data_IF_411265540206
#
_entry.id   IF_411265540206
#
_cell.length_a   1.000
_cell.length_b   1.000
_cell.length_c   1.000
_cell.angle_alpha   90.00
_cell.angle_beta   90.00
_cell.angle_gamma   90.00
#
_symmetry.space_group_name_H-M   'P 1'
#
loop_
_entity.id
_entity.type
_entity.pdbx_description
1 polymer ?
#
# COMPACT_ATOMS: atom_id res chain seq x y z
N UNK A 1 4.41 1.52 -46.11
CA UNK A 1 3.07 1.75 -45.67
C UNK A 1 3.35 1.22 -44.08
N UNK A 2 3.93 0.36 -43.46
CA UNK A 2 4.11 -0.24 -42.06
C UNK A 2 5.03 0.80 -41.32
N UNK A 3 6.02 1.82 -41.89
CA UNK A 3 6.57 2.37 -41.37
C UNK A 3 6.27 3.68 -41.01
N UNK A 4 5.02 4.12 -41.69
CA UNK A 4 4.02 5.12 -41.36
C UNK A 4 2.99 4.79 -40.36
N UNK A 5 2.36 3.40 -40.30
CA UNK A 5 1.76 2.83 -39.21
C UNK A 5 2.39 3.00 -38.25
N UNK A 6 3.60 2.70 -38.05
CA UNK A 6 4.53 2.48 -36.68
C UNK A 6 4.63 3.84 -36.18
N UNK A 7 5.34 4.95 -37.12
CA UNK A 7 5.39 6.35 -36.42
C UNK A 7 3.90 7.23 -36.37
N UNK A 8 2.59 6.45 -36.92
CA UNK A 8 1.47 7.67 -35.94
C UNK A 8 1.14 6.49 -35.20
N UNK A 9 1.06 5.31 -34.62
CA UNK A 9 0.71 4.15 -33.35
C UNK A 9 1.79 5.25 -32.17
N UNK A 10 3.12 5.22 -32.58
CA UNK A 10 4.09 5.64 -31.25
C UNK A 10 3.88 7.40 -31.41
N UNK A 11 3.43 8.16 -32.57
CA UNK A 11 2.99 9.44 -32.21
C UNK A 11 1.87 9.73 -31.10
N UNK A 12 0.74 8.52 -31.62
CA UNK A 12 -0.93 9.05 -30.54
C UNK A 12 -0.33 8.12 -29.41
N UNK A 13 0.36 7.40 -29.04
CA UNK A 13 0.87 7.21 -27.94
C UNK A 13 1.62 7.71 -27.42
N UNK A 14 2.63 8.64 -28.15
CA UNK A 14 2.90 9.74 -27.45
C UNK A 14 2.32 10.95 -26.39
N UNK A 15 0.90 11.03 -27.15
CA UNK A 15 0.19 11.80 -26.91
C UNK A 15 -0.88 11.72 -25.96
N UNK A 16 -1.12 10.28 -26.10
CA UNK A 16 -1.77 9.70 -24.21
C UNK A 16 -1.61 9.33 -23.36
N UNK A 17 -0.02 9.81 -23.20
CA UNK A 17 0.59 9.72 -22.81
C UNK A 17 1.09 11.10 -21.64
N UNK A 18 0.78 12.26 -22.42
CA UNK A 18 0.92 13.49 -21.86
C UNK A 18 -0.37 14.35 -21.10
N UNK A 19 -1.51 13.01 -20.96
CA UNK A 19 -2.70 13.55 -20.28
C UNK A 19 -2.57 13.46 -19.15
N UNK A 20 -2.07 12.48 -18.53
CA UNK A 20 -2.38 11.60 -17.02
C UNK A 20 -1.12 11.53 -16.20
N UNK A 21 -0.22 12.87 -16.11
CA UNK A 21 1.16 12.84 -15.27
C UNK A 21 0.67 13.99 -13.92
N UNK A 22 -0.28 13.59 -13.32
CA UNK A 22 0.05 14.74 -11.97
C UNK A 22 -0.21 13.48 -11.43
N UNK A 23 0.99 13.21 -10.81
CA UNK A 23 1.44 12.10 -9.19
C UNK A 23 1.45 12.79 -8.77
N UNK A 24 0.86 13.48 -7.35
CA UNK A 24 0.59 14.44 -6.73
C UNK A 24 1.74 14.12 -6.06
N UNK A 25 2.74 15.51 -5.45
CA UNK A 25 3.31 15.93 -5.03
C UNK A 25 3.01 16.71 -3.71
N UNK A 26 3.57 16.37 -2.63
CA UNK A 26 4.16 17.07 -1.40
C UNK A 26 4.38 18.40 -1.93
N UNK A 27 4.41 19.29 -0.66
CA UNK A 27 5.29 20.50 -0.33
C UNK A 27 6.00 21.00 1.07
N UNK A 28 6.62 21.13 1.59
CA UNK A 28 7.68 22.21 2.84
C UNK A 28 7.18 23.46 2.65
N UNK A 29 6.70 23.83 3.51
CA UNK A 29 6.78 25.28 4.20
C UNK A 29 7.10 25.35 5.39
N UNK A 30 7.30 26.87 5.90
CA UNK A 30 7.54 27.32 7.25
C UNK A 30 8.75 28.72 6.97
N UNK A 31 8.75 28.78 8.47
CA UNK A 31 9.44 29.87 8.61
C UNK A 31 10.89 29.64 9.53
N UNK A 32 11.65 30.29 9.17
CA UNK A 32 12.87 30.25 9.74
C UNK A 32 13.71 31.54 10.53
N UNK A 33 13.63 30.76 11.98
CA UNK A 33 13.68 32.74 12.94
C UNK A 33 14.65 32.33 14.11
N UNK A 34 15.43 33.55 14.43
CA UNK A 34 16.45 33.31 15.89
C UNK A 34 15.52 33.11 16.89
N UNK A 35 15.78 31.82 17.34
CA UNK A 35 15.02 31.62 18.86
C UNK A 35 15.08 33.00 20.10
N UNK A 36 16.02 33.51 20.52
CA UNK A 36 15.87 34.57 21.36
C UNK A 36 15.47 35.94 20.90
N UNK A 37 15.43 36.38 19.23
CA UNK A 37 15.20 37.45 19.03
C UNK A 37 13.76 37.46 18.41
N UNK A 38 13.27 35.93 18.18
CA UNK A 38 12.06 35.96 17.07
C UNK A 38 12.31 37.04 15.80
N UNK A 39 13.14 36.96 15.33
CA UNK A 39 13.14 37.98 14.66
C UNK A 39 13.37 36.93 12.90
N UNK A 40 12.92 37.00 11.99
CA UNK A 40 13.50 36.16 10.43
C UNK A 40 14.86 36.24 9.95
N UNK A 41 15.23 34.95 9.79
CA UNK A 41 16.75 34.71 9.16
C UNK A 41 17.01 34.43 8.04
N UNK A 42 17.30 35.53 7.37
CA UNK A 42 16.80 35.31 5.16
C UNK A 42 17.92 34.44 5.06
N UNK A 43 17.96 34.25 3.42
CA UNK A 43 18.79 33.21 3.36
C UNK A 43 19.41 31.91 3.46
N UNK A 44 18.94 31.63 4.78
CA UNK A 44 18.91 30.70 5.76
C UNK A 44 19.02 29.55 4.35
N UNK A 45 20.15 28.67 4.57
CA UNK A 45 20.24 27.15 3.71
C UNK A 45 19.29 26.01 4.33
N UNK A 46 18.50 25.82 3.37
CA UNK A 46 17.35 24.30 3.80
C UNK A 46 17.71 23.10 3.08
N UNK A 47 18.17 22.35 3.51
CA UNK A 47 18.65 20.89 2.56
C UNK A 47 17.45 19.87 3.03
N UNK A 48 17.17 19.27 2.23
CA UNK A 48 15.59 18.49 2.24
C UNK A 48 16.28 17.07 2.14
N UNK A 49 16.74 16.06 2.69
CA UNK A 49 17.68 14.57 3.40
C UNK A 49 16.69 13.35 3.40
N UNK A 50 16.47 12.35 2.15
CA UNK A 50 16.01 11.10 2.57
C UNK A 50 17.08 9.68 2.23
N UNK A 51 17.19 8.96 3.43
CA UNK A 51 18.56 8.34 3.92
C UNK A 51 19.39 8.99 3.87
N UNK A 52 20.03 9.78 4.36
CA UNK A 52 20.97 10.76 4.18
C UNK A 52 21.38 11.22 2.74
N UNK A 53 20.63 11.54 1.93
CA UNK A 53 20.91 11.88 0.69
C UNK A 53 19.88 13.11 0.28
N UNK A 54 20.62 14.19 0.09
CA UNK A 54 19.81 15.48 -0.58
C UNK A 54 19.42 15.10 -1.45
N UNK A 55 17.97 15.53 -1.60
CA UNK A 55 16.63 15.03 -2.17
C UNK A 55 16.44 16.43 -3.13
N UNK A 56 16.01 17.44 -2.29
CA UNK A 56 16.20 19.00 -2.76
C UNK A 56 16.18 19.95 -1.54
N UNK A 57 15.94 21.05 -1.90
CA UNK A 57 16.45 22.59 -0.91
C UNK A 57 16.16 23.68 -1.43
N UNK A 58 16.44 24.42 -0.79
CA UNK A 58 16.28 26.05 -0.81
C UNK A 58 16.98 26.99 0.06
N UNK A 59 17.04 28.32 -0.15
CA UNK A 59 16.74 29.35 0.80
C UNK A 59 15.80 30.19 1.30
N UNK A 60 15.72 30.59 2.93
CA UNK A 60 15.27 31.10 2.85
C UNK A 60 14.65 32.32 2.26
N UNK A 61 13.43 33.74 2.17
CA UNK A 61 13.47 34.97 1.63
C UNK A 61 13.65 35.91 2.37
N UNK A 62 13.18 37.29 2.67
CA UNK A 62 13.63 38.20 3.01
C UNK A 62 12.90 38.31 4.93
N UNK A 63 11.75 37.27 4.54
CA UNK A 63 10.88 37.55 6.01
C UNK A 63 11.38 36.49 6.18
N UNK A 64 12.44 35.56 6.04
CA UNK A 64 12.69 33.86 6.66
C UNK A 64 11.63 33.09 5.96
N UNK A 65 10.90 33.32 4.71
CA UNK A 65 10.27 32.34 4.66
C UNK A 65 10.81 31.16 3.70
N UNK A 66 10.60 29.81 3.63
CA UNK A 66 10.73 28.96 2.71
C UNK A 66 9.93 27.85 1.99
N UNK A 67 10.03 27.57 0.66
CA UNK A 67 8.85 27.01 0.05
C UNK A 67 9.69 25.94 -0.31
N UNK A 68 9.49 24.37 -0.51
CA UNK A 68 10.00 23.28 -0.96
C UNK A 68 9.11 22.43 -1.48
N UNK A 69 9.40 22.96 -3.00
CA UNK A 69 8.43 21.70 -3.91
C UNK A 69 8.72 21.41 -5.26
N UNK A 70 8.73 20.13 -5.67
CA UNK A 70 7.80 19.06 -5.86
C UNK A 70 8.82 18.33 -4.51
N UNK A 71 8.12 17.56 -3.68
CA UNK A 71 8.28 16.25 -3.09
C UNK A 71 7.67 15.37 -3.37
N UNK A 72 8.20 14.24 -3.23
CA UNK A 72 7.60 12.68 -3.22
C UNK A 72 6.69 12.59 -1.82
N UNK A 73 5.91 12.30 -1.83
CA UNK A 73 5.28 11.75 -0.29
C UNK A 73 6.38 10.47 -0.05
N UNK A 74 6.54 10.66 1.34
CA UNK A 74 7.40 10.31 2.44
C UNK A 74 8.27 10.79 3.78
N UNK A 75 8.59 9.95 4.14
CA UNK A 75 9.31 10.60 5.68
C UNK A 75 11.10 11.11 4.87
N UNK A 76 11.29 12.13 5.59
CA UNK A 76 12.34 13.23 5.01
C UNK A 76 13.36 13.69 6.46
N UNK A 77 14.24 14.06 6.49
CA UNK A 77 15.18 14.85 7.45
C UNK A 77 15.42 15.96 6.80
N UNK A 78 15.33 17.54 7.53
CA UNK A 78 15.51 18.39 6.98
C UNK A 78 16.56 19.11 7.81
N UNK A 79 17.53 19.46 7.31
CA UNK A 79 18.89 19.96 8.08
C UNK A 79 18.88 21.60 7.56
N UNK A 80 19.29 22.47 8.67
CA UNK A 80 19.28 23.61 8.37
C UNK A 80 20.32 24.55 8.69
N UNK A 81 21.06 24.95 8.10
CA UNK A 81 22.33 25.82 8.16
C UNK A 81 22.74 27.07 7.77
N UNK A 82 22.84 28.09 9.12
CA UNK A 82 22.96 29.60 8.77
C UNK A 82 24.52 29.77 9.38
N UNK A 83 25.49 31.10 8.86
CA UNK A 83 26.24 31.69 9.30
C UNK A 83 26.13 32.29 10.49
N UNK A 84 26.66 31.55 11.32
CA UNK A 84 27.01 32.25 13.08
C UNK A 84 26.16 31.89 14.09
N UNK A 85 25.32 30.52 13.34
CA UNK A 85 24.15 29.78 13.98
C UNK A 85 24.54 28.36 13.95
N UNK A 86 23.99 27.70 15.37
CA UNK A 86 24.59 26.13 15.33
C UNK A 86 23.68 25.22 14.52
N UNK A 87 24.10 24.18 13.56
CA UNK A 87 23.40 23.48 12.28
C UNK A 87 22.14 23.02 13.26
N UNK A 88 21.36 22.70 12.13
CA UNK A 88 19.83 22.43 13.22
C UNK A 88 19.41 21.00 12.39
N UNK A 89 18.64 19.97 12.34
CA UNK A 89 18.42 18.90 11.86
C UNK A 89 17.03 18.40 12.38
N UNK A 90 15.79 18.64 12.24
CA UNK A 90 15.29 18.07 11.70
C UNK A 90 14.45 16.22 11.22
N UNK A 91 14.25 15.15 12.08
CA UNK A 91 14.46 14.14 11.75
C UNK A 91 13.01 13.45 11.65
N UNK A 92 12.73 12.62 10.87
CA UNK A 92 11.69 12.29 10.31
C UNK A 92 10.19 13.11 10.01
N UNK A 93 10.83 14.42 8.95
CA UNK A 93 9.40 15.00 8.66
C UNK A 93 8.62 14.23 7.58
N UNK A 94 7.08 14.38 7.52
CA UNK A 94 6.60 13.57 6.72
C UNK A 94 5.45 14.51 5.84
N UNK A 95 5.90 14.13 4.55
CA UNK A 95 5.34 15.13 3.80
C UNK A 95 4.34 14.05 2.90
N UNK A 96 3.16 14.38 2.61
CA UNK A 96 1.97 13.32 1.89
C UNK A 96 1.79 14.15 0.86
N UNK A 97 1.16 13.14 -0.26
CA UNK A 97 0.73 13.26 -0.93
C UNK A 97 -0.44 14.78 -1.68
N UNK A 98 -0.40 15.52 -2.22
CA UNK A 98 -0.95 16.96 -2.42
C UNK A 98 -1.44 17.87 -0.61
N UNK A 99 -0.17 17.51 -0.44
CA UNK A 99 -0.83 18.86 0.78
C UNK A 99 0.52 19.33 1.10
N UNK A 100 0.29 20.47 1.97
CA UNK A 100 1.38 21.36 2.26
C UNK A 100 2.06 20.74 3.73
N UNK A 101 3.10 20.53 4.23
CA UNK A 101 3.75 20.00 5.34
C UNK A 101 4.33 20.99 6.05
N UNK A 102 3.20 22.00 7.59
CA UNK A 102 4.56 23.08 8.19
C UNK A 102 5.42 22.75 8.73
N UNK A 103 6.92 23.59 8.65
CA UNK A 103 7.69 23.29 9.55
C UNK A 103 8.45 24.46 10.02
N UNK A 104 7.72 25.10 11.15
CA UNK A 104 8.56 26.13 11.40
C UNK A 104 9.80 26.02 12.51
N UNK A 105 10.95 26.70 12.24
CA UNK A 105 11.96 26.42 12.83
C UNK A 105 12.96 27.48 13.11
N UNK A 106 13.25 27.54 14.88
CA UNK A 106 14.28 28.50 15.90
C UNK A 106 15.25 27.73 15.59
N UNK A 107 16.31 28.94 15.38
CA UNK A 107 17.77 28.47 15.59
C UNK A 107 18.51 29.36 16.78
N UNK A 108 19.90 28.43 17.10
CA UNK A 108 20.77 29.00 18.11
C UNK A 108 21.16 29.95 17.56
N UNK A 109 21.91 30.83 18.27
CA UNK A 109 22.99 31.35 17.66
C UNK A 109 24.36 30.74 18.65
N UNK A 110 25.23 30.57 17.48
CA UNK A 110 26.66 29.81 18.39
C UNK A 110 27.44 29.97 17.50
N UNK A 111 28.48 29.52 17.92
CA UNK A 111 29.86 29.34 17.16
C UNK A 111 30.41 27.77 17.02
N UNK A 112 30.05 26.73 17.68
CA UNK A 112 30.24 25.47 17.87
C UNK A 112 29.86 24.60 16.77
N UNK A 113 31.37 24.31 15.85
CA UNK A 113 31.62 23.87 14.55
C UNK A 113 30.58 22.67 14.08
N UNK A 114 30.19 21.78 15.30
CA UNK A 114 30.55 19.95 15.00
C UNK A 114 29.53 19.56 16.06
N UNK A 115 28.15 20.22 16.68
CA UNK A 115 27.15 19.46 16.92
C UNK A 115 25.68 19.77 16.25
N UNK A 116 25.13 19.08 15.44
CA UNK A 116 23.89 19.06 14.73
C UNK A 116 22.68 18.97 16.46
N UNK A 117 21.79 20.20 16.41
CA UNK A 117 20.62 19.86 17.22
C UNK A 117 19.71 19.13 16.74
N UNK A 118 19.73 17.64 16.83
CA UNK A 118 18.90 16.88 16.43
C UNK A 118 17.22 16.59 17.10
N UNK A 119 16.30 17.23 16.15
CA UNK A 119 14.70 17.02 16.45
C UNK A 119 13.85 16.22 15.91
N UNK A 120 13.44 15.21 16.93
CA UNK A 120 12.19 14.27 16.48
C UNK A 120 10.98 15.17 15.68
N UNK A 121 10.54 15.38 14.38
CA UNK A 121 9.36 15.68 13.87
C UNK A 121 8.06 15.21 14.49
N UNK A 122 7.28 15.48 15.53
CA UNK A 122 5.87 15.32 15.99
C UNK A 122 4.87 15.37 15.17
N UNK A 123 4.52 15.13 14.35
CA UNK A 123 3.10 14.74 13.07
C UNK A 123 1.92 15.72 13.75
N UNK A 124 1.84 16.60 13.64
CA UNK A 124 0.28 18.16 14.36
C UNK A 124 -1.00 17.28 14.33
N UNK A 125 -1.17 17.22 15.30
CA UNK A 125 -2.97 16.68 15.40
C UNK A 125 -3.34 17.26 14.26
N UNK A 126 -3.62 18.88 14.26
CA UNK A 126 -4.33 18.95 13.67
C UNK A 126 -3.46 19.53 12.31
N UNK A 127 -4.13 19.61 11.46
CA UNK A 127 -3.49 19.81 9.61
C UNK A 127 -3.92 20.98 9.06
N UNK A 128 -2.65 22.13 9.29
CA UNK A 128 -2.76 23.39 9.29
C UNK A 128 -3.56 23.75 7.44
N UNK A 129 -3.63 22.66 6.65
CA UNK A 129 -3.70 22.69 5.21
C UNK A 129 -4.55 22.07 4.85
N UNK A 130 -5.79 22.04 5.94
CA UNK A 130 -6.81 21.40 6.48
C UNK A 130 -8.13 21.71 5.90
N UNK A 131 -8.88 21.99 4.46
CA UNK A 131 -10.14 21.83 4.02
C UNK A 131 -10.81 20.52 3.86
N UNK A 132 -9.80 19.16 3.78
CA UNK A 132 -10.25 18.00 3.87
C UNK A 132 -10.24 17.38 5.56
N UNK A 133 -10.97 16.70 5.97
CA UNK A 133 -11.35 15.51 7.14
C UNK A 133 -10.98 14.51 6.52
N UNK A 134 -10.86 13.47 7.93
CA UNK A 134 -9.89 12.26 7.29
C UNK A 134 -8.45 12.01 8.21
N UNK A 135 -7.41 11.19 7.58
CA UNK A 135 -6.60 10.88 8.34
C UNK A 135 -5.58 9.92 6.96
N UNK A 136 -4.29 10.17 7.76
CA UNK A 136 -3.31 9.57 6.39
C UNK A 136 -2.34 8.56 6.99
N UNK A 137 -2.56 7.12 6.65
CA UNK A 137 -1.30 6.60 7.27
C UNK A 137 0.15 6.23 6.83
N UNK A 138 0.91 6.92 7.46
CA UNK A 138 2.07 7.03 6.86
C UNK A 138 2.64 4.91 6.78
N UNK A 139 3.85 5.24 5.94
CA UNK A 139 4.14 3.96 5.82
C UNK A 139 5.12 3.12 6.82
N UNK A 140 5.55 3.78 7.72
CA UNK A 140 6.08 3.78 9.14
C UNK A 140 5.16 3.22 10.43
N UNK A 141 4.13 3.97 9.80
CA UNK A 141 2.59 3.10 10.69
C UNK A 141 1.86 2.15 10.31
N UNK A 142 1.98 2.08 9.15
CA UNK A 142 1.64 0.91 8.20
C UNK A 142 2.36 -0.89 8.31
N UNK A 143 3.70 0.02 8.87
CA UNK A 143 4.63 -1.04 9.01
C UNK A 143 4.37 -2.03 10.33
N UNK A 144 3.78 -1.23 11.33
CA UNK A 144 3.91 -1.68 12.51
C UNK A 144 2.12 -2.11 12.89
N UNK A 145 1.36 -2.16 11.90
CA UNK A 145 0.11 -2.91 11.69
C UNK A 145 -0.05 -3.81 11.45
N UNK A 146 -0.95 -4.34 12.03
CA UNK A 146 -1.47 -6.10 11.38
C UNK A 146 -2.01 -6.24 10.33
N UNK A 147 -2.49 -4.87 9.66
CA UNK A 147 -3.51 -5.55 8.80
C UNK A 147 -2.49 -5.50 7.29
N UNK A 148 -2.77 -5.98 6.45
CA UNK A 148 -1.67 -6.43 5.44
C UNK A 148 -2.91 -5.70 3.64
N UNK A 149 -3.57 -5.00 3.79
CA UNK A 149 -4.42 -4.31 2.71
C UNK A 149 -4.63 -3.40 2.38
N UNK A 150 -5.10 -2.32 2.01
CA UNK A 150 -5.11 -1.25 1.95
C UNK A 150 -6.29 -1.20 2.39
N UNK A 151 -7.75 -1.62 2.47
CA UNK A 151 -8.93 -1.59 3.19
C UNK A 151 -8.56 -2.00 4.62
N UNK A 152 -7.48 -2.45 4.36
CA UNK A 152 -7.94 -2.80 6.35
C UNK A 152 -6.88 -1.50 7.11
N UNK A 153 -5.95 -1.47 6.40
CA UNK A 153 -5.44 0.04 6.48
C UNK A 153 -6.40 1.54 6.66
N UNK A 154 -7.12 1.32 5.97
CA UNK A 154 -7.71 2.86 5.73
C UNK A 154 -9.00 2.83 6.89
N UNK A 155 -9.55 1.38 7.22
CA UNK A 155 -10.75 1.11 8.35
C UNK A 155 -9.80 1.44 9.64
N UNK A 156 -8.62 1.72 9.39
CA UNK A 156 -8.09 2.28 11.08
C UNK A 156 -7.94 3.71 11.01
N UNK A 157 -8.59 4.41 10.03
CA UNK A 157 -8.83 5.66 10.27
C UNK A 157 -10.14 6.61 10.22
N UNK A 158 -10.24 7.65 11.20
CA UNK A 158 -11.46 7.79 12.23
C UNK A 158 -13.08 7.89 10.91
N UNK A 159 -13.96 7.24 11.22
CA UNK A 159 -14.89 7.97 9.93
C UNK A 159 -14.64 6.37 8.60
N UNK A 160 -14.06 5.83 8.77
CA UNK A 160 -13.59 4.85 7.69
C UNK A 160 -14.01 3.44 8.73
N UNK A 161 -15.16 2.54 8.42
CA UNK A 161 -15.41 1.09 8.77
C UNK A 161 -15.85 0.22 7.46
N UNK A 162 -15.27 -1.10 8.33
CA UNK A 162 -15.55 -2.37 7.31
C UNK A 162 -16.87 -2.49 7.56
N UNK A 163 -17.63 -2.80 6.08
CA UNK A 163 -19.01 -3.08 6.16
C UNK A 163 -19.54 -4.70 6.38
N UNK A 164 -18.67 -5.43 6.54
CA UNK A 164 -18.76 -6.30 6.70
C UNK A 164 -18.75 -7.44 5.01
N UNK A 165 -19.36 -8.22 5.50
CA UNK A 165 -19.68 -9.61 4.82
C UNK A 165 -19.33 -9.08 3.27
N UNK A 166 -17.98 -9.15 2.36
CA UNK A 166 -18.09 -8.86 1.17
C UNK A 166 -17.95 -7.42 0.61
N UNK A 167 -17.92 -6.07 1.52
CA UNK A 167 -18.50 -4.80 1.39
C UNK A 167 -17.64 -4.26 1.16
N UNK A 168 -16.12 -3.70 0.98
CA UNK A 168 -15.50 -3.06 0.82
C UNK A 168 -15.52 -1.33 1.84
N UNK A 169 -15.13 -0.70 2.41
CA UNK A 169 -15.10 0.66 3.00
C UNK A 169 -16.23 1.52 3.02
N UNK A 170 -16.65 1.60 4.24
CA UNK A 170 -17.78 2.45 4.71
C UNK A 170 -17.11 3.71 4.80
N UNK A 171 -17.52 5.42 4.35
CA UNK A 171 -16.77 6.23 5.34
C UNK A 171 -18.18 7.24 5.45
N UNK A 172 -18.57 7.17 6.93
CA UNK A 172 -19.36 8.00 7.78
C UNK A 172 -20.52 7.42 7.36
N UNK A 173 -20.83 6.31 7.29
CA UNK A 173 -22.18 5.12 7.16
C UNK A 173 -22.66 5.08 5.76
N UNK A 174 -22.02 6.24 4.85
CA UNK A 174 -21.75 5.45 3.56
C UNK A 174 -22.09 4.60 2.81
N UNK A 175 -22.85 3.89 1.80
CA UNK A 175 -22.63 2.54 1.02
C UNK A 175 -21.65 2.51 0.54
N UNK A 176 -20.97 1.35 0.19
CA UNK A 176 -19.66 1.11 -0.33
C UNK A 176 -19.34 1.28 -1.30
N UNK A 177 -20.10 1.40 -2.31
CA UNK A 177 -20.14 2.24 -3.72
C UNK A 177 -20.01 3.47 -3.95
N UNK A 178 -20.38 4.16 -2.68
CA UNK A 178 -19.62 5.51 -2.81
C UNK A 178 -18.60 5.76 -2.54
N UNK A 179 -17.62 4.93 -1.58
CA UNK A 179 -16.50 4.78 -1.47
C UNK A 179 -15.56 4.71 -2.70
N UNK A 180 -14.82 5.81 -3.24
CA UNK A 180 -13.79 5.80 -4.25
C UNK A 180 -12.38 5.51 -3.56
N UNK A 181 -12.01 4.90 -4.74
CA UNK A 181 -10.31 4.00 -4.58
C UNK A 181 -9.24 5.04 -5.46
N UNK A 182 -8.17 5.36 -5.23
CA UNK A 182 -7.54 6.34 -6.26
C UNK A 182 -6.00 5.51 -5.48
N UNK A 183 -5.20 5.08 -7.05
CA UNK A 183 -3.63 4.75 -6.87
C UNK A 183 -3.18 5.49 -7.81
N UNK A 184 -2.19 6.17 -6.83
CA UNK A 184 -1.08 7.41 -7.66
C UNK A 184 -1.94 8.09 -8.37
N UNK A 185 -2.97 8.49 -7.84
CA UNK A 185 -3.53 9.82 -8.97
C UNK A 185 -4.90 8.98 -9.78
N UNK A 186 -4.76 7.84 -10.08
CA UNK A 186 -5.88 7.09 -10.54
C UNK A 186 -6.99 6.49 -10.09
N UNK A 187 -8.11 6.84 -10.85
CA UNK A 187 -9.09 6.44 -10.07
C UNK A 187 -9.19 4.53 -10.58
N UNK A 188 -9.83 3.74 -9.56
CA UNK A 188 -9.58 2.50 -9.71
C UNK A 188 -11.16 2.12 -9.37
N UNK A 189 -11.90 0.97 -9.34
CA UNK A 189 -13.48 0.38 -9.54
C UNK A 189 -12.76 -0.36 -7.91
N UNK A 190 -14.28 -0.07 -7.27
CA UNK A 190 -13.97 -0.81 -5.71
C UNK A 190 -14.09 -2.18 -5.98
N UNK A 191 -13.52 -2.97 -4.97
CA UNK A 191 -13.18 -4.56 -4.95
C UNK A 191 -12.37 -4.68 -6.25
N UNK A 192 -11.83 -3.96 -7.38
CA UNK A 192 -11.09 -4.64 -8.54
C UNK A 192 -9.65 -3.70 -8.76
N UNK A 193 -8.61 -4.11 -8.66
CA UNK A 193 -7.06 -3.50 -8.40
C UNK A 193 -7.04 -3.03 -7.28
N UNK A 194 -7.97 -3.09 -6.26
CA UNK A 194 -6.95 -2.24 -4.92
C UNK A 194 -6.04 -3.49 -4.63
N UNK A 195 -5.73 -4.62 -4.59
CA UNK A 195 -4.80 -5.20 -3.94
C UNK A 195 -3.71 -5.04 -4.29
N UNK A 196 -2.48 -4.28 -3.23
CA UNK A 196 -1.13 -4.12 -3.46
C UNK A 196 -0.94 -5.17 -2.22
N UNK A 197 0.84 -5.31 -2.44
CA UNK A 197 1.60 -5.94 -1.76
C UNK A 197 1.55 -4.62 -0.56
N UNK A 198 1.73 -4.99 0.78
CA UNK A 198 1.83 -3.88 1.80
C UNK A 198 3.11 -3.24 1.82
N UNK A 199 4.26 -3.82 1.10
CA UNK A 199 5.57 -3.01 0.94
C UNK A 199 5.37 -2.15 -0.01
N UNK A 200 4.34 -2.47 -1.18
CA UNK A 200 4.36 -1.27 -2.35
C UNK A 200 3.61 -0.14 -1.47
N UNK A 201 2.99 0.45 -0.62
CA UNK A 201 2.22 1.29 -0.33
C UNK A 201 3.14 1.89 0.77
N UNK A 202 3.43 3.26 0.25
CA UNK A 202 4.34 4.52 0.67
C UNK A 202 3.18 5.24 1.89
N UNK A 203 1.59 5.36 1.91
CA UNK A 203 0.94 6.25 2.33
C UNK A 203 -1.00 5.25 1.93
N UNK A 204 -1.34 5.55 2.83
CA UNK A 204 -3.23 5.48 2.73
C UNK A 204 -3.80 7.24 3.02
N UNK A 205 -4.44 7.74 2.61
CA UNK A 205 -4.62 8.80 3.04
C UNK A 205 -6.66 8.57 2.75
N UNK A 206 -7.26 8.83 3.81
CA UNK A 206 -8.90 8.37 3.95
C UNK A 206 -9.24 9.70 3.57
N UNK A 207 -9.92 10.27 2.82
CA UNK A 207 -10.90 11.63 3.15
C UNK A 207 -12.17 11.26 3.30
N UNK A 208 -12.67 11.71 4.41
CA UNK A 208 -14.10 11.03 4.94
C UNK A 208 -15.20 12.49 4.69
N UNK A 209 -14.46 13.45 4.25
CA UNK A 209 -15.24 14.95 3.94
C UNK A 209 -14.52 16.13 3.51
N UNK A 210 -14.72 17.38 2.64
CA UNK A 210 -14.17 18.39 2.24
C UNK A 210 -13.31 17.84 1.49
N UNK A 211 -13.73 16.74 0.18
CA UNK A 211 -13.30 16.66 -1.15
C UNK A 211 -12.35 17.44 -2.10
N UNK A 212 -10.89 17.69 -2.23
CA UNK A 212 -9.96 18.43 -2.88
C UNK A 212 -11.45 18.51 -4.23
N UNK A 213 -11.34 19.59 -5.00
CA UNK A 213 -11.91 19.53 -6.31
C UNK A 213 -11.03 18.52 -7.65
N UNK A 214 -9.81 18.37 -7.43
CA UNK A 214 -8.83 17.58 -8.04
C UNK A 214 -9.90 16.67 -8.02
N UNK A 215 -10.24 15.23 -7.38
CA UNK A 215 -11.46 14.51 -7.42
C UNK A 215 -12.66 14.78 -7.91
N UNK A 216 -12.52 14.52 -8.70
CA UNK A 216 -14.19 14.65 -8.92
C UNK A 216 -15.10 13.34 -8.84
N UNK A 217 -16.25 13.62 -8.93
CA UNK A 217 -17.55 11.90 -8.93
C UNK A 217 -17.45 11.88 -7.16
N UNK A 218 -17.02 12.39 -6.48
CA UNK A 218 -16.69 12.27 -5.37
C UNK A 218 -18.33 11.92 -4.19
N UNK A 219 -19.12 10.96 -3.83
CA UNK A 219 -20.61 11.57 -2.86
C UNK A 219 -20.03 11.01 -1.41
N UNK A 220 -19.81 9.81 -1.48
CA UNK A 220 -18.78 9.30 0.28
C UNK A 220 -17.80 9.95 0.55
N UNK A 221 -16.93 9.08 0.19
CA UNK A 221 -15.66 9.56 0.86
C UNK A 221 -14.50 9.13 -0.52
N UNK A 222 -13.17 8.93 0.16
CA UNK A 222 -12.27 8.79 -1.10
C UNK A 222 -11.09 8.09 0.42
N UNK A 223 -10.21 6.92 -0.77
CA UNK A 223 -9.09 6.49 -0.15
C UNK A 223 -8.37 6.57 -1.04
N UNK A 224 -7.52 7.17 -0.98
CA UNK A 224 -5.99 7.51 -1.97
C UNK A 224 -4.68 6.49 -1.65
N UNK A 225 -4.25 6.01 -1.88
CA UNK A 225 -3.35 5.05 -2.04
C UNK A 225 -2.22 5.51 -2.78
N UNK A 226 -0.92 5.83 -2.46
CA UNK A 226 0.15 6.44 -3.26
C UNK A 226 1.47 5.00 -2.68
N UNK A 227 1.66 4.51 -3.70
CA UNK A 227 2.79 3.32 -4.25
C UNK A 227 3.88 4.06 -3.49
N UNK A 228 4.77 3.27 -3.34
CA UNK A 228 6.73 3.59 -3.10
C UNK A 228 6.93 3.30 -4.07
N UNK A 229 7.86 4.87 -4.36
CA UNK A 229 8.89 5.28 -5.54
C UNK A 229 10.06 3.95 -5.19
N UNK A 230 11.08 4.25 -6.45
CA UNK A 230 12.91 4.09 -6.52
C UNK A 230 12.87 4.74 -5.11
N UNK A 231 14.02 4.13 -4.50
CA UNK A 231 14.87 4.43 -3.76
C UNK A 231 16.29 4.59 -4.40
N UNK A 232 17.74 5.63 -3.55
CA UNK A 232 18.47 6.01 -4.14
C UNK A 232 19.87 5.01 -4.05
N UNK A 233 19.47 4.20 -2.71
CA UNK A 233 20.05 2.60 -2.34
C UNK A 233 19.01 1.77 -2.53
N UNK A 234 20.35 0.42 -3.06
CA UNK A 234 19.28 -0.56 -3.55
C UNK A 234 18.85 -1.05 -1.51
N UNK A 235 17.53 -1.55 -1.44
CA UNK A 235 17.16 -1.79 -0.97
C UNK A 235 16.07 -3.10 -0.93
N UNK A 236 15.86 -4.22 -0.23
CA UNK A 236 15.30 -5.28 -0.21
C UNK A 236 14.31 -5.48 0.76
N UNK A 237 13.60 -6.28 0.59
CA UNK A 237 12.46 -6.97 1.98
C UNK A 237 12.06 -7.87 1.36
N UNK A 238 12.17 -9.09 2.86
CA UNK A 238 11.27 -10.10 2.42
C UNK A 238 10.48 -10.79 3.97
N UNK A 239 9.11 -10.80 3.44
CA UNK A 239 8.32 -11.12 4.83
C UNK A 239 7.46 -12.71 4.15
N UNK A 240 7.36 -13.08 5.39
CA UNK A 240 7.14 -14.57 5.22
C UNK A 240 5.81 -14.75 6.40
N UNK A 241 4.67 -14.92 6.00
CA UNK A 241 3.55 -15.45 6.68
C UNK A 241 3.16 -17.03 6.97
N UNK A 242 3.00 -17.57 8.01
CA UNK A 242 2.01 -18.69 7.78
C UNK A 242 1.23 -18.71 9.23
N UNK A 243 0.19 -19.70 9.01
CA UNK A 243 -0.66 -20.02 9.76
C UNK A 243 -0.38 -20.74 10.89
N UNK A 244 0.68 -21.19 10.71
CA UNK A 244 1.33 -22.26 11.44
C UNK A 244 2.30 -23.68 10.50
N UNK A 245 3.01 -24.23 11.46
CA UNK A 245 3.80 -25.30 10.66
C UNK A 245 3.70 -26.39 11.79
N UNK A 246 4.11 -27.70 11.00
CA UNK A 246 3.60 -29.04 11.68
C UNK A 246 4.83 -29.02 12.62
N UNK A 247 5.25 -29.14 13.70
CA UNK A 247 6.31 -29.94 14.44
C UNK A 247 6.04 -31.42 15.33
N UNK A 248 6.25 -31.75 14.54
CA UNK A 248 6.20 -33.46 14.85
C UNK A 248 4.89 -34.01 14.85
N UNK A 249 3.98 -35.29 15.04
CA UNK A 249 2.67 -35.88 14.79
C UNK A 249 1.84 -34.78 15.99
N UNK A 250 1.80 -34.45 17.15
CA UNK A 250 1.06 -34.09 17.99
C UNK A 250 1.04 -33.15 18.91
N UNK A 251 2.11 -32.15 18.21
CA UNK A 251 2.09 -30.88 18.94
C UNK A 251 1.45 -29.88 18.29
N UNK A 252 0.78 -29.96 17.08
CA UNK A 252 -0.49 -28.78 16.31
C UNK A 252 -1.73 -28.68 17.16
N UNK A 253 -1.94 -29.40 18.19
CA UNK A 253 -3.57 -29.79 18.56
C UNK A 253 -3.47 -28.70 20.18
N UNK A 254 -2.06 -28.95 20.58
CA UNK A 254 -1.86 -28.45 22.13
C UNK A 254 -1.49 -26.89 21.80
N UNK A 255 -1.12 -26.04 20.90
CA UNK A 255 -0.63 -25.06 20.19
C UNK A 255 -2.07 -23.86 20.00
N UNK A 256 -2.62 -24.59 19.45
CA UNK A 256 -3.80 -23.52 18.48
C UNK A 256 -3.49 -23.46 17.59
N UNK A 257 -2.33 -23.82 16.83
CA UNK A 257 -1.54 -23.43 15.66
C UNK A 257 -2.33 -24.18 14.35
N UNK A 258 -3.27 -23.57 13.64
CA UNK A 258 -4.20 -23.33 13.16
C UNK A 258 -3.55 -24.43 11.71
N UNK A 259 -4.22 -25.34 11.25
CA UNK A 259 -4.15 -26.35 9.87
C UNK A 259 -4.67 -25.30 8.70
N UNK A 260 -5.09 -24.15 8.82
CA UNK A 260 -5.87 -23.55 7.63
C UNK A 260 -5.14 -23.31 6.16
N UNK A 261 -3.65 -23.54 6.81
CA UNK A 261 -2.91 -23.57 5.52
C UNK A 261 -2.46 -22.32 4.69
N UNK A 262 -2.88 -20.85 5.93
CA UNK A 262 -2.33 -20.06 5.10
C UNK A 262 -0.86 -19.58 5.08
N UNK A 263 -0.71 -19.23 4.25
CA UNK A 263 0.93 -19.06 3.57
C UNK A 263 0.47 -17.71 2.56
N UNK A 264 1.42 -16.94 2.75
CA UNK A 264 1.80 -15.63 2.33
C UNK A 264 3.39 -15.12 2.08
N UNK A 265 3.90 -15.28 1.59
CA UNK A 265 5.18 -14.79 0.87
C UNK A 265 5.21 -13.34 0.57
N UNK A 266 5.38 -12.16 0.72
CA UNK A 266 5.99 -10.86 0.06
C UNK A 266 7.49 -10.88 -0.03
N UNK A 267 7.86 -10.05 -1.35
CA UNK A 267 9.04 -9.70 -1.16
C UNK A 267 9.29 -8.35 -2.20
N UNK A 268 10.45 -7.47 -2.03
CA UNK A 268 10.07 -5.91 -2.93
C UNK A 268 11.72 -6.10 -2.78
N UNK A 269 11.74 -4.95 -4.13
CA UNK A 269 13.10 -4.76 -4.23
C UNK A 269 13.36 -3.22 -4.80
N UNK A 270 14.33 -2.08 -4.54
CA UNK A 270 14.36 -1.14 -5.14
C UNK A 270 15.89 -0.59 -5.33
N UNK A 271 16.02 -0.33 -5.93
CA UNK A 271 17.10 0.91 -6.13
C UNK A 271 17.26 1.23 -7.33
N UNK A 272 18.86 2.18 -8.01
CA UNK A 272 19.28 2.76 -8.65
C UNK A 272 19.50 1.87 -10.06
N UNK A 273 18.91 1.95 -10.82
CA UNK A 273 19.86 1.38 -12.54
C UNK A 273 20.92 1.80 -13.11
N UNK A 274 20.28 3.24 -13.21
CA UNK A 274 21.89 4.50 -13.71
C UNK A 274 21.33 5.38 -12.62
N UNK A 275 23.13 6.18 -13.44
CA UNK A 275 23.30 7.26 -12.18
C UNK A 275 23.88 8.49 -13.22
N UNK A 276 23.79 9.52 -13.04
CA UNK A 276 24.35 10.57 -13.32
C UNK A 276 26.21 10.54 -12.71
N UNK A 277 27.01 10.75 -14.11
CA UNK A 277 28.21 11.41 -13.77
C UNK A 277 28.22 12.54 -13.99
N UNK A 278 29.32 13.16 -12.39
CA UNK A 278 30.09 14.25 -12.62
C UNK A 278 31.13 14.45 -13.54
N UNK A 279 31.84 15.36 -13.62
CA UNK A 279 32.78 15.80 -14.56
C UNK A 279 34.07 14.72 -14.28
N UNK A 280 33.85 14.05 -13.04
CA UNK A 280 35.04 13.41 -12.44
C UNK A 280 34.98 12.10 -12.63
N UNK A 281 33.97 11.77 -13.07
CA UNK A 281 33.47 10.36 -13.25
C UNK A 281 32.52 9.83 -11.98
N UNK A 282 32.42 10.66 -10.90
CA UNK A 282 31.46 9.93 -9.78
C UNK A 282 30.13 10.23 -9.70
N UNK A 283 29.53 9.42 -9.04
CA UNK A 283 28.23 9.41 -9.04
C UNK A 283 27.33 10.02 -8.24
N UNK A 284 26.38 10.93 -9.17
CA UNK A 284 25.83 11.72 -8.23
C UNK A 284 24.12 11.46 -7.72
N UNK A 285 23.44 11.29 -9.00
CA UNK A 285 22.07 11.65 -8.69
C UNK A 285 21.54 10.23 -9.57
N UNK A 286 20.78 9.13 -8.70
CA UNK A 286 20.42 8.23 -9.98
C UNK A 286 19.22 9.15 -11.34
N UNK A 287 19.58 8.34 -12.10
CA UNK A 287 18.82 9.25 -13.10
C UNK A 287 17.91 7.89 -14.06
N UNK A 288 17.82 6.76 -13.59
CA UNK A 288 16.98 5.83 -13.42
C UNK A 288 16.64 4.89 -12.56
N UNK A 289 15.26 4.84 -11.64
CA UNK A 289 15.27 4.04 -10.45
C UNK A 289 14.21 2.98 -10.59
N UNK A 290 14.16 1.77 -10.09
CA UNK A 290 13.16 1.11 -9.65
C UNK A 290 12.54 0.94 -8.62
N UNK A 291 11.28 0.48 -8.73
CA UNK A 291 11.15 -0.24 -7.32
C UNK A 291 9.93 -1.53 -8.03
N UNK A 292 9.82 -3.23 -7.45
CA UNK A 292 9.27 -3.68 -8.04
C UNK A 292 8.95 -4.48 -6.45
N UNK A 293 7.55 -4.81 -5.90
CA UNK A 293 6.80 -5.82 -5.43
C UNK A 293 6.09 -6.87 -5.72
N UNK A 294 5.73 -7.89 -4.67
CA UNK A 294 5.59 -9.05 -5.43
C UNK A 294 4.95 -9.97 -3.92
N UNK A 295 3.45 -10.24 -4.33
CA UNK A 295 2.80 -11.26 -3.03
C UNK A 295 2.51 -12.49 -3.53
N UNK A 296 2.73 -13.13 -2.87
CA UNK A 296 1.56 -14.57 -3.61
C UNK A 296 1.18 -15.67 -1.74
N UNK A 297 -0.23 -15.47 -1.85
CA UNK A 297 -0.96 -15.80 -0.99
C UNK A 297 -1.67 -16.89 -1.31
N UNK A 298 -1.39 -17.98 -0.17
CA UNK A 298 -2.26 -19.75 -0.25
C UNK A 298 -3.06 -19.74 0.53
N UNK A 299 -4.35 -19.96 0.66
CA UNK A 299 -5.14 -20.48 1.57
C UNK A 299 -5.67 -21.72 1.16
N UNK A 300 -6.07 -22.78 2.17
CA UNK A 300 -6.26 -24.20 2.15
C UNK A 300 -8.29 -23.48 2.31
N UNK A 301 -7.86 -23.07 3.41
CA UNK A 301 -9.44 -23.06 3.83
C UNK A 301 -9.92 -21.89 5.10
N UNK A 302 -10.30 -20.66 4.50
CA UNK A 302 -10.53 -19.25 4.83
C UNK A 302 -11.42 -19.55 6.24
N UNK A 303 -12.02 -20.39 6.58
CA UNK A 303 -13.18 -20.62 7.57
C UNK A 303 -13.49 -22.03 8.00
N UNK A 304 -12.49 -22.67 8.85
CA UNK A 304 -12.31 -24.35 8.72
C UNK A 304 -13.61 -24.40 10.02
N UNK A 305 -14.25 -25.49 9.88
CA UNK A 305 -14.78 -26.11 10.95
C UNK A 305 -13.94 -26.76 12.13
N UNK A 306 -14.46 -26.27 13.49
CA UNK A 306 -13.29 -26.88 14.52
C UNK A 306 -13.51 -28.60 14.16
N UNK A 307 -14.95 -28.82 14.35
CA UNK A 307 -15.19 -30.76 13.62
C UNK A 307 -14.50 -30.99 12.62
N UNK A 308 -13.78 -30.42 11.50
CA UNK A 308 -13.82 -31.21 10.20
C UNK A 308 -15.27 -30.82 9.47
N UNK A 309 -14.83 -31.53 8.63
CA UNK A 309 -15.64 -31.75 7.29
C UNK A 309 -15.59 -32.84 7.24
N UNK A 310 -16.95 -33.40 6.22
CA UNK A 310 -16.96 -34.60 5.85
C UNK A 310 -17.21 -35.02 4.82
N UNK A 311 -16.22 -36.05 4.04
CA UNK A 311 -16.33 -36.18 2.32
C UNK A 311 -16.52 -37.76 2.01
N UNK A 312 -18.02 -38.06 1.75
CA UNK A 312 -17.72 -39.31 0.87
C UNK A 312 -16.51 -39.78 -0.02
N UNK A 313 -16.36 -41.27 0.73
CA UNK A 313 -14.94 -41.77 -0.02
C UNK A 313 -15.14 -42.02 -1.40
N UNK A 314 -13.83 -42.29 -2.24
CA UNK A 314 -13.88 -41.90 -3.60
C UNK A 314 -14.47 -43.17 -4.39
N UNK A 315 -14.38 -44.11 -3.78
CA UNK A 315 -14.83 -45.76 -3.78
C UNK A 315 -16.74 -45.29 -3.82
N UNK A 316 -17.00 -44.77 -2.81
CA UNK A 316 -18.57 -44.56 -2.54
C UNK A 316 -19.24 -43.49 -3.72
N UNK A 317 -18.28 -42.33 -3.86
CA UNK A 317 -18.88 -41.44 -4.81
C UNK A 317 -18.98 -42.24 -6.19
N UNK A 318 -18.21 -42.82 -6.75
CA UNK A 318 -18.51 -43.81 -7.84
C UNK A 318 -19.44 -44.12 -7.74
N UNK A 319 -20.01 -44.96 -6.91
CA UNK A 319 -21.01 -46.26 -6.63
C UNK A 319 -22.28 -45.20 -6.57
N UNK A 320 -22.09 -44.00 -5.97
CA UNK A 320 -23.55 -42.77 -6.32
C UNK A 320 -23.74 -42.17 -7.48
N UNK A 321 -22.21 -42.37 -7.91
CA UNK A 321 -22.86 -41.47 -9.61
C UNK A 321 -23.68 -42.53 -10.38
N UNK A 322 -22.96 -44.19 -10.16
CA UNK A 322 -23.48 -45.00 -11.46
C UNK A 322 -24.64 -45.21 -10.92
N UNK A 323 -25.29 -45.48 -9.56
CA UNK A 323 -26.51 -45.70 -8.99
C UNK A 323 -27.25 -44.15 -8.38
N UNK A 324 -27.78 -43.39 -8.93
CA UNK A 324 -27.73 -42.22 -8.01
C UNK A 324 -29.51 -42.42 -7.31
N UNK A 325 -30.22 -42.86 -7.83
CA UNK A 325 -31.77 -43.18 -7.33
C UNK A 325 -31.80 -44.86 -7.16
N UNK A 326 -32.51 -45.47 -6.33
CA UNK A 326 -32.84 -46.93 -5.65
C UNK A 326 -34.34 -46.47 -5.20
N UNK A 327 -34.86 -47.77 -5.89
CA UNK A 327 -36.14 -48.11 -5.64
C UNK A 327 -36.52 -48.58 -4.13
N UNK A 328 -36.65 -48.47 -3.38
CA UNK A 328 -37.41 -48.72 -1.59
C UNK A 328 -38.32 -49.10 -1.04
N UNK A 329 -38.66 -49.77 -0.47
CA UNK A 329 -39.90 -49.95 0.30
C UNK A 329 -40.15 -48.82 1.27
N UNK A 330 -41.21 -47.94 1.30
CA UNK A 330 -42.11 -47.28 1.92
C UNK A 330 -42.76 -47.29 3.25
N UNK A 331 -42.63 -48.72 3.44
CA UNK A 331 -43.18 -49.37 4.92
C UNK A 331 -44.68 -49.90 4.69
N UNK A 332 -45.27 -48.98 3.57
CA UNK A 332 -46.83 -49.30 3.64
C UNK A 332 -47.46 -50.49 2.60
N UNK A 333 -45.94 -50.99 1.94
CA UNK A 333 -46.11 -51.81 0.95
C UNK A 333 -45.86 -51.46 -0.53
N UNK A 334 -45.62 -50.14 -0.49
CA UNK A 334 -45.62 -49.76 -1.78
C UNK A 334 -43.46 -48.98 -1.86
N UNK A 335 -43.02 -49.06 -3.09
CA UNK A 335 -42.21 -48.45 -3.43
C UNK A 335 -41.59 -46.86 -3.64
N UNK A 336 -40.83 -46.44 -3.20
CA UNK A 336 -40.30 -44.92 -3.32
C UNK A 336 -39.12 -45.05 -4.17
N UNK A 337 -38.92 -43.75 -5.05
CA UNK A 337 -37.92 -43.42 -5.31
C UNK A 337 -37.11 -42.85 -4.86
N UNK A 338 -35.73 -43.50 -4.08
CA UNK A 338 -35.05 -42.68 -2.96
C UNK A 338 -33.85 -42.48 -3.39
N UNK A 339 -33.11 -41.44 -3.35
CA UNK A 339 -31.72 -41.04 -3.41
C UNK A 339 -30.38 -41.75 -2.56
N UNK A 340 -30.03 -42.58 -3.59
CA UNK A 340 -28.35 -43.12 -2.94
C UNK A 340 -27.85 -42.07 -1.46
N UNK A 341 -28.01 -41.37 -1.96
CA UNK A 341 -27.32 -40.23 -1.15
C UNK A 341 -27.49 -40.19 0.16
N UNK A 342 -28.85 -40.37 0.59
CA UNK A 342 -29.52 -40.10 1.81
C UNK A 342 -29.56 -41.43 2.59
N UNK A 343 -28.78 -42.02 2.36
CA UNK A 343 -28.53 -43.61 2.98
C UNK A 343 -26.81 -43.92 3.22
N UNK A 344 -25.96 -42.71 2.73
CA UNK A 344 -24.68 -42.70 3.45
C UNK A 344 -24.18 -43.71 4.86
N UNK A 345 -23.55 -44.34 5.43
CA UNK A 345 -23.22 -44.65 6.89
C UNK A 345 -22.01 -44.00 6.91
N UNK A 346 -21.60 -43.76 8.40
CA UNK A 346 -19.98 -43.39 8.90
C UNK A 346 -18.87 -44.29 7.88
N UNK A 347 -19.27 -45.32 7.97
CA UNK A 347 -18.36 -45.87 7.15
C UNK A 347 -17.99 -45.40 5.90
N UNK A 348 -18.98 -44.92 5.03
CA UNK A 348 -18.96 -44.42 3.67
C UNK A 348 -18.34 -43.22 3.54
N UNK A 349 -18.24 -41.99 4.81
CA UNK A 349 -17.07 -40.82 4.73
C UNK A 349 -16.82 -40.99 5.37
N UNK A 350 -15.27 -40.02 5.24
CA UNK A 350 -14.13 -39.63 5.57
C UNK A 350 -14.02 -38.50 6.53
N UNK A 351 -13.55 -37.71 7.34
CA UNK A 351 -13.32 -36.97 8.11
C UNK A 351 -12.42 -35.72 7.49
N UNK A 352 -12.22 -34.84 7.00
CA UNK A 352 -11.22 -33.61 6.94
C UNK A 352 -10.93 -32.82 7.70
N UNK A 353 -9.82 -31.99 7.78
CA UNK A 353 -9.69 -30.96 7.97
C UNK A 353 -10.09 -29.54 8.09
N UNK A 354 -10.34 -29.56 6.54
CA UNK A 354 -10.62 -28.42 5.92
C UNK A 354 -11.85 -28.96 4.94
N UNK A 355 -12.16 -27.50 4.23
CA UNK A 355 -13.46 -28.37 3.81
C UNK A 355 -12.92 -28.08 1.89
N UNK A 356 -13.76 -28.78 1.31
CA UNK A 356 -13.19 -28.76 -0.36
C UNK A 356 -13.62 -27.73 -1.10
N UNK A 357 -12.53 -27.55 -1.58
CA UNK A 357 -12.95 -26.23 -3.06
C UNK A 357 -13.19 -24.92 -2.41
N UNK A 358 -12.53 -24.69 -1.30
CA UNK A 358 -12.89 -23.56 -0.21
C UNK A 358 -11.66 -22.73 -0.06
N UNK A 359 -10.36 -23.17 -1.24
CA UNK A 359 -9.37 -22.34 -1.14
C UNK A 359 -9.22 -21.21 -2.06
N UNK A 360 -8.28 -20.36 -2.06
CA UNK A 360 -7.83 -18.99 -2.16
C UNK A 360 -6.55 -19.18 -2.75
N UNK A 361 -5.85 -18.73 -4.12
CA UNK A 361 -4.73 -18.65 -4.72
C UNK A 361 -4.37 -16.77 -4.75
N UNK A 362 -3.98 -15.84 -4.42
CA UNK A 362 -3.68 -15.01 -4.96
C UNK A 362 -1.99 -14.43 -5.26
N UNK A 363 -1.77 -13.41 -6.33
CA UNK A 363 -0.20 -12.59 -6.76
C UNK A 363 -1.01 -11.76 -6.93
N UNK A 364 -0.47 -10.59 -6.15
CA UNK A 364 -0.20 -9.37 -6.23
C UNK A 364 1.24 -9.10 -6.19
N UNK A 365 0.90 -7.26 -7.41
CA UNK A 365 2.58 -7.20 -8.06
C UNK A 365 2.31 -6.07 -8.10
N UNK A 366 3.18 -4.85 -7.47
CA UNK A 366 3.48 -3.59 -8.02
C UNK A 366 5.11 -3.35 -8.64
N UNK A 367 5.18 -2.57 -9.25
CA UNK A 367 6.27 -1.92 -10.48
C UNK A 367 6.35 -0.38 -10.51
N UNK A 368 7.01 0.00 -10.31
CA UNK A 368 7.28 1.66 -10.46
C UNK A 368 9.06 1.85 -11.04
N UNK A 369 9.22 2.57 -12.26
CA UNK A 369 10.05 3.04 -12.85
C UNK A 369 10.24 4.35 -12.62
N UNK A 370 11.07 5.28 -12.41
CA UNK A 370 11.26 6.89 -12.30
C UNK A 370 12.56 7.14 -12.95
N UNK A 371 12.53 7.83 -14.01
CA UNK A 371 13.10 8.56 -15.03
C UNK A 371 13.50 10.08 -14.92
N UNK A 372 14.35 10.53 -14.71
CA UNK A 372 15.06 12.24 -14.08
C UNK A 372 15.74 12.53 -15.46
N UNK A 373 15.15 12.86 -16.12
CA UNK A 373 15.46 13.01 -17.66
C UNK A 373 16.00 14.82 -17.40
N UNK A 374 15.94 15.36 -16.45
CA UNK A 374 16.47 16.86 -16.26
C UNK A 374 15.89 17.16 -14.85
N UNK A 375 16.64 18.08 -14.02
CA UNK A 375 16.47 18.57 -12.53
C UNK A 375 15.39 18.93 -12.16
N UNK A 376 14.23 19.61 -13.30
CA UNK A 376 12.79 19.76 -13.19
C UNK A 376 11.59 18.86 -13.72
N UNK A 377 12.55 17.99 -14.38
CA UNK A 377 11.36 16.81 -15.65
C UNK A 377 11.87 15.52 -14.78
N UNK A 378 10.96 14.94 -14.20
CA UNK A 378 10.46 13.35 -13.62
C UNK A 378 9.36 12.41 -14.81
N UNK A 379 9.82 11.71 -15.22
CA UNK A 379 8.75 11.04 -15.50
C UNK A 379 8.68 9.41 -14.67
N UNK A 380 7.31 8.87 -14.39
CA UNK A 380 7.50 8.17 -13.65
C UNK A 380 6.75 7.37 -14.33
N UNK A 381 6.73 6.00 -14.51
CA UNK A 381 5.59 4.77 -14.99
C UNK A 381 5.72 3.48 -13.96
N UNK A 382 4.62 3.63 -13.67
CA UNK A 382 4.40 2.23 -12.64
C UNK A 382 2.64 1.36 -13.10
N UNK A 383 2.78 0.55 -12.64
CA UNK A 383 1.81 -0.27 -12.77
C UNK A 383 1.67 -1.20 -11.61
N UNK A 384 0.05 -2.26 -11.55
CA UNK A 384 -0.02 -3.21 -10.82
C UNK A 384 -0.92 -4.21 -11.37
N UNK A 385 -0.76 -5.58 -10.75
CA UNK A 385 -1.54 -6.76 -11.03
C UNK A 385 -1.77 -7.23 -9.75
N UNK A 386 -3.28 -7.49 -9.99
CA UNK A 386 -4.17 -8.54 -9.02
C UNK A 386 -4.83 -9.55 -9.19
N UNK A 387 -4.57 -10.52 -8.88
CA UNK A 387 -4.78 -11.87 -9.32
C UNK A 387 -5.09 -12.60 -8.55
N UNK A 388 -6.64 -13.06 -8.39
CA UNK A 388 -7.17 -14.34 -7.21
C UNK A 388 -7.81 -15.11 -7.75
N UNK A 389 -7.50 -16.33 -7.30
CA UNK A 389 -8.61 -17.43 -8.00
C UNK A 389 -8.78 -18.55 -6.68
N UNK A 390 -10.33 -17.66 -6.64
CA UNK A 390 -10.69 -18.11 -5.22
C UNK A 390 -12.01 -19.65 -5.88
N UNK A 391 -11.81 -20.70 -5.17
CA UNK A 391 -12.89 -21.91 -5.12
C UNK A 391 -14.18 -21.69 -4.41
N UNK A 392 -15.23 -21.42 -5.03
CA UNK A 392 -16.20 -21.20 -4.03
C UNK A 392 -16.75 -23.22 -3.91
N UNK A 393 -17.11 -23.35 -2.61
CA UNK A 393 -17.92 -24.90 -2.02
C UNK A 393 -19.08 -24.37 -2.90
N UNK A 394 -19.72 -25.20 -3.34
CA UNK A 394 -21.18 -25.45 -3.72
C UNK A 394 -21.95 -26.15 -2.86
#
# INVERSE_FOLDING_TARGET
>A
MLRRIFSTAALSFLTTVALVAQTGSGSLKGTIKDKKSNEPLPFVNVVVERNGTQVSGGATDFDGGYFIKPLEPGTYDVVVSYVGYQPYKQVGVVVSNGKITFLDIGLNQGVELKEFEVVQYVVPLIDKDGGASGGTVTREQIAKMPGRSATSIATTVAGASDAGTGGGVSIRGSRTENTYYYIDGVKVPAGAGTGLPKSAIEEVQVITGGVPANFGDVTGGLINITTRGPSRKFFGGFDYLTSGYKVGSDITDIVGLDKYAFNQVEASLSGPILFKKDSLGNKTKPLIGFFLSGQYTNVVDGSPSYLGDLRVRPEVRERLLSNPAQLRPNGVGDYIMAYSSEYLRTSDVQELKTRQNAGEVSYLGSGKIDITTTPTINLTMGGSIDFSNRQSWN
#
